data_IF_547649235969
#
_entry.id   IF_547649235969
#
_cell.length_a   1.000
_cell.length_b   1.000
_cell.length_c   1.000
_cell.angle_alpha   90.00
_cell.angle_beta   90.00
_cell.angle_gamma   90.00
#
_symmetry.space_group_name_H-M   'P 1'
#
loop_
_entity.id
_entity.type
_entity.pdbx_description
1 polymer ?
#
# COMPACT_ATOMS: atom_id res chain seq x y z
N UNK A 1 -0.87 -20.49 -13.50
CA UNK A 1 -0.51 -20.30 -12.71
C UNK A 1 -1.14 -20.25 -11.60
N UNK A 2 -1.24 -20.75 -10.20
CA UNK A 2 -1.83 -20.33 -9.22
C UNK A 2 -1.23 -19.39 -8.71
N UNK A 3 -2.27 -18.41 -7.88
CA UNK A 3 -1.78 -17.38 -7.34
C UNK A 3 -1.59 -18.02 -5.85
N UNK A 4 -0.21 -17.60 -5.15
CA UNK A 4 -0.18 -17.85 -3.89
C UNK A 4 -0.51 -16.19 -3.10
N UNK A 5 0.02 -15.51 -3.25
CA UNK A 5 -0.33 -14.36 -2.85
C UNK A 5 -1.02 -13.14 -3.42
N UNK A 6 -1.64 -12.23 -2.92
CA UNK A 6 -1.95 -10.62 -3.32
C UNK A 6 -0.87 -9.82 -2.85
N UNK A 7 -0.42 -9.13 -3.17
CA UNK A 7 -0.17 -7.46 -2.18
C UNK A 7 -0.59 -6.25 -2.63
N UNK A 8 -1.21 -5.18 -1.97
CA UNK A 8 -2.04 -3.95 -2.06
C UNK A 8 -1.24 -3.75 -1.09
N UNK A 9 -1.73 -2.06 -1.60
CA UNK A 9 -1.42 -1.26 -0.37
C UNK A 9 -1.70 0.47 -0.56
N UNK A 10 -1.89 1.11 0.18
CA UNK A 10 -2.48 2.38 0.09
C UNK A 10 -3.95 2.61 -0.43
N UNK A 11 -4.70 1.86 0.01
CA UNK A 11 -6.55 1.74 -0.09
C UNK A 11 -6.94 3.20 -0.07
N UNK A 12 -6.66 3.65 1.54
CA UNK A 12 -7.03 4.71 2.14
C UNK A 12 -8.60 4.72 2.34
N UNK A 13 -9.45 3.65 2.74
CA UNK A 13 -10.53 3.78 2.93
C UNK A 13 -11.32 5.12 4.02
N UNK A 14 -12.55 5.79 3.31
CA UNK A 14 -13.07 7.04 3.43
C UNK A 14 -12.19 8.18 2.78
N UNK A 15 -11.26 7.91 2.00
CA UNK A 15 -11.00 9.21 1.17
C UNK A 15 -11.84 9.03 0.04
N UNK A 16 -12.41 10.32 -0.40
CA UNK A 16 -12.52 10.67 -1.61
C UNK A 16 -12.48 10.03 -3.35
N UNK A 17 -10.63 9.91 -2.88
CA UNK A 17 -10.35 9.23 -4.33
C UNK A 17 -10.11 7.85 -4.30
N UNK A 18 -10.06 7.19 -3.39
CA UNK A 18 -9.98 5.35 -3.12
C UNK A 18 -10.75 4.98 -4.11
N UNK A 19 -10.23 3.83 -5.23
CA UNK A 19 -11.31 3.43 -5.78
C UNK A 19 -11.30 1.91 -5.51
N UNK A 20 -12.51 2.01 -4.84
CA UNK A 20 -13.09 0.79 -4.37
C UNK A 20 -13.71 -0.19 -5.34
N UNK A 21 -14.26 0.07 -6.25
CA UNK A 21 -14.51 -0.76 -7.54
C UNK A 21 -13.01 -1.98 -7.69
N UNK A 22 -12.03 -1.34 -8.07
CA UNK A 22 -10.77 -1.93 -8.61
C UNK A 22 -10.74 -2.34 -6.75
N UNK A 23 -10.51 -1.97 -5.89
CA UNK A 23 -10.12 -2.73 -4.10
C UNK A 23 -11.11 -4.04 -4.46
N UNK A 24 -12.26 -3.65 -4.80
CA UNK A 24 -13.20 -4.95 -4.79
C UNK A 24 -13.12 -5.86 -5.64
N UNK A 25 -12.72 -5.61 -6.55
CA UNK A 25 -11.93 -6.67 -8.02
C UNK A 25 -11.03 -7.76 -7.15
N UNK A 26 -10.20 -6.85 -6.68
CA UNK A 26 -8.71 -8.03 -6.59
C UNK A 26 -9.18 -8.58 -5.49
N UNK A 27 -9.77 -7.83 -4.46
CA UNK A 27 -10.42 -8.94 -3.35
C UNK A 27 -11.35 -9.72 -3.69
N UNK A 28 -11.72 -9.95 -5.08
CA UNK A 28 -12.41 -11.44 -5.57
C UNK A 28 -11.93 -12.05 -6.63
N UNK A 29 -10.51 -11.75 -6.39
CA UNK A 29 -9.61 -13.23 -6.80
C UNK A 29 -8.93 -13.88 -6.41
N UNK A 30 -9.13 -15.01 -7.04
CA UNK A 30 -8.68 -16.62 -6.38
C UNK A 30 -6.49 -16.47 -6.25
N UNK A 31 -6.63 -16.10 -4.42
CA UNK A 31 -5.57 -16.43 -3.96
C UNK A 31 -5.71 -17.06 -2.58
N UNK A 32 -4.39 -17.43 -2.45
CA UNK A 32 -4.08 -18.03 -0.78
C UNK A 32 -3.82 -17.42 -0.04
N UNK A 33 -3.38 -16.23 0.11
CA UNK A 33 -2.90 -15.17 0.85
C UNK A 33 -2.95 -13.73 0.13
N UNK A 34 -3.65 -12.65 1.37
CA UNK A 34 -3.47 -11.43 0.74
C UNK A 34 -2.57 -10.78 2.35
N UNK A 35 -1.87 -9.78 1.84
CA UNK A 35 -1.16 -8.88 2.58
C UNK A 35 -1.68 -7.97 1.91
N UNK A 36 -1.88 -6.74 2.91
CA UNK A 36 -2.45 -5.46 3.09
C UNK A 36 -1.03 -4.49 3.50
N UNK A 37 -0.09 -4.33 2.40
CA UNK A 37 0.91 -3.19 3.23
C UNK A 37 1.05 -1.75 2.99
N UNK A 38 0.15 -2.01 4.55
CA UNK A 38 0.08 -0.72 4.91
C UNK A 38 -1.23 0.39 3.83
N UNK A 39 -1.75 1.35 5.61
CA UNK A 39 -2.35 2.26 4.80
C UNK A 39 -3.89 1.88 3.99
N UNK A 40 -3.92 1.08 5.18
CA UNK A 40 -6.05 0.66 4.73
C UNK A 40 -6.84 1.54 4.87
N UNK A 41 -6.59 2.24 5.76
CA UNK A 41 -7.40 3.63 5.95
C UNK A 41 -6.71 4.92 5.77
N UNK A 42 -7.78 5.84 5.27
CA UNK A 42 -7.63 7.31 5.21
C UNK A 42 -6.80 8.06 6.51
N UNK A 43 -8.22 7.57 7.58
CA UNK A 43 -8.29 7.83 8.74
C UNK A 43 -9.02 7.49 9.45
N UNK A 44 -9.26 7.14 10.76
CA UNK A 44 -10.94 6.41 11.84
C UNK A 44 -11.90 7.10 11.51
N UNK A 45 -12.02 8.24 10.59
CA UNK A 45 -13.29 8.83 10.83
C UNK A 45 -14.70 8.20 10.20
N UNK A 46 -14.77 7.07 10.25
CA UNK A 46 -16.00 6.55 9.83
C UNK A 46 -17.32 7.32 9.11
N UNK A 47 -17.52 8.58 9.54
CA UNK A 47 -18.39 9.36 9.07
C UNK A 47 -18.17 9.64 7.36
N UNK A 48 -16.80 9.49 6.95
CA UNK A 48 -16.22 9.68 5.84
C UNK A 48 -16.75 8.99 4.92
N UNK A 49 -16.87 7.11 5.40
CA UNK A 49 -17.34 6.03 4.83
C UNK A 49 -18.74 6.25 4.02
N UNK A 50 -18.25 5.62 2.66
CA UNK A 50 -19.76 4.79 2.14
C UNK A 50 -20.02 3.58 2.00
N UNK A 51 -21.18 3.32 1.19
CA UNK A 51 -21.55 2.49 1.41
C UNK A 51 -20.41 1.06 0.88
N UNK A 52 -19.59 1.46 0.01
CA UNK A 52 -18.69 0.59 -0.89
C UNK A 52 -17.26 0.57 -0.08
N UNK A 53 -17.04 1.36 1.02
CA UNK A 53 -16.26 1.34 1.82
C UNK A 53 -16.55 -0.02 3.17
N UNK A 54 -17.57 -0.10 3.67
CA UNK A 54 -18.33 -0.68 3.86
C UNK A 54 -18.38 -2.90 3.86
N UNK A 55 -18.95 -2.53 2.16
CA UNK A 55 -18.69 -3.08 1.75
C UNK A 55 -17.23 -4.30 1.24
N UNK A 56 -16.21 -3.56 1.62
CA UNK A 56 -14.42 -3.45 1.46
C UNK A 56 -14.47 -4.74 2.89
N UNK A 57 -14.59 -3.55 3.79
CA UNK A 57 -14.66 -3.83 4.85
C UNK A 57 -15.15 -5.66 5.43
N UNK A 58 -16.45 -5.26 5.18
CA UNK A 58 -17.43 -6.89 4.76
C UNK A 58 -16.41 -8.32 4.45
N UNK A 59 -15.78 -7.42 3.16
CA UNK A 59 -15.26 -8.39 2.39
C UNK A 59 -14.06 -9.46 2.81
N UNK A 60 -12.99 -8.45 3.83
CA UNK A 60 -12.05 -8.62 4.05
C UNK A 60 -12.62 -9.42 5.73
N UNK A 61 -13.59 -9.29 6.18
CA UNK A 61 -13.99 -9.74 7.56
C UNK A 61 -14.26 -11.14 6.97
N UNK A 62 -14.87 -11.34 5.71
CA UNK A 62 -15.66 -12.87 4.87
C UNK A 62 -14.43 -13.88 4.84
N UNK A 63 -13.15 -12.90 4.16
CA UNK A 63 -12.09 -13.64 3.48
C UNK A 63 -11.02 -14.05 4.76
N UNK A 64 -11.05 -13.26 5.60
CA UNK A 64 -10.30 -13.59 7.15
C UNK A 64 -10.82 -15.01 7.64
N UNK A 65 -12.09 -15.20 7.20
CA UNK A 65 -12.42 -16.85 7.47
C UNK A 65 -11.85 -18.37 6.76
N UNK A 66 -11.10 -17.83 5.72
CA UNK A 66 -10.75 -19.11 4.97
C UNK A 66 -9.41 -18.79 4.38
N UNK A 67 -9.07 -17.32 4.47
CA UNK A 67 -7.66 -16.96 3.93
C UNK A 67 -6.58 -16.13 5.02
N UNK A 68 -5.38 -16.50 4.65
CA UNK A 68 -4.54 -15.93 5.43
C UNK A 68 -4.40 -14.35 5.26
N UNK A 69 -5.01 -13.33 6.16
CA UNK A 69 -4.66 -11.87 6.05
C UNK A 69 -3.44 -11.26 6.16
N UNK A 70 -3.05 -10.51 5.99
CA UNK A 70 -1.47 -10.19 7.05
C UNK A 70 -2.11 -8.30 6.69
N UNK A 71 -1.90 -7.99 7.61
CA UNK A 71 -1.94 -6.32 7.75
C UNK A 71 -0.80 -5.58 8.16
N UNK A 72 -0.06 -5.43 7.35
CA UNK A 72 1.23 -4.39 7.66
C UNK A 72 1.06 -3.15 7.96
N UNK A 73 1.59 -2.45 9.64
CA UNK A 73 1.11 -1.19 9.76
C UNK A 73 1.56 -0.20 8.77
N UNK A 74 0.91 1.01 8.52
CA UNK A 74 1.15 2.07 7.26
C UNK A 74 0.59 3.49 8.53
N UNK A 75 1.30 4.46 7.64
CA UNK A 75 1.51 5.55 8.51
C UNK A 75 0.05 6.10 9.01
N UNK A 76 -0.90 5.70 8.41
CA UNK A 76 -2.51 6.51 8.93
C UNK A 76 -3.30 5.43 9.52
N UNK A 77 -2.55 4.09 9.69
CA UNK A 77 -3.42 2.84 10.30
C UNK A 77 -2.72 3.26 11.98
N UNK A 78 -3.09 4.15 12.80
CA UNK A 78 -3.19 4.76 13.89
C UNK A 78 -3.64 3.65 14.99
N UNK A 79 -4.67 2.76 14.91
CA UNK A 79 -5.51 2.18 15.68
C UNK A 79 -5.56 0.87 14.45
N UNK A 80 -4.59 0.21 13.87
CA UNK A 80 -4.47 -1.04 12.96
C UNK A 80 -4.65 -2.17 13.97
N UNK A 81 -4.15 -2.18 14.71
CA UNK A 81 -4.03 -3.56 15.87
C UNK A 81 -5.90 -3.80 16.29
N UNK A 82 -6.51 -2.98 16.71
CA UNK A 82 -7.68 -2.89 17.05
C UNK A 82 -8.47 -3.50 15.46
N UNK A 83 -8.40 -2.67 14.63
CA UNK A 83 -9.55 -3.34 13.55
C UNK A 83 -8.99 -4.23 13.22
N UNK A 84 -7.79 -4.88 12.73
CA UNK A 84 -7.10 -6.32 12.68
C UNK A 84 -7.91 -7.20 13.68
N UNK A 85 -7.65 -6.92 15.07
CA UNK A 85 -8.33 -8.22 15.68
C UNK A 85 -10.02 -8.34 15.16
N UNK A 86 -10.98 -7.09 15.05
CA UNK A 86 -12.17 -7.10 14.88
C UNK A 86 -12.58 -7.54 13.33
N UNK A 87 -11.24 -7.89 12.34
CA UNK A 87 -11.52 -8.18 11.10
C UNK A 87 -11.22 -9.65 11.16
N UNK A 88 -10.22 -9.93 12.33
CA UNK A 88 -10.08 -11.55 12.09
C UNK A 88 -8.58 -11.55 11.08
N UNK A 89 -8.01 -10.35 11.10
CA UNK A 89 -6.55 -10.48 10.39
C UNK A 89 -5.50 -10.28 11.52
N UNK A 90 -4.60 -10.98 11.06
CA UNK A 90 -2.79 -10.64 11.48
C UNK A 90 -2.13 -9.45 10.94
N UNK A 91 -2.25 -8.49 12.75
CA UNK A 91 -1.69 -6.98 12.74
C UNK A 91 0.11 -7.32 12.82
N UNK A 92 1.40 -6.94 11.60
CA UNK A 92 2.20 -6.74 11.98
C UNK A 92 3.22 -5.27 11.83
N UNK A 93 4.33 -5.35 12.04
CA UNK A 93 5.29 -4.16 11.76
C UNK A 93 5.64 -4.37 10.40
N UNK A 94 6.08 -5.76 9.94
CA UNK A 94 6.46 -5.87 8.71
C UNK A 94 6.04 -7.49 8.32
N UNK A 95 6.29 -8.04 7.10
CA UNK A 95 5.89 -9.12 7.32
C UNK A 95 7.33 -9.79 6.26
N UNK A 96 7.51 -11.22 6.53
CA UNK A 96 8.66 -11.73 5.83
C UNK A 96 8.62 -13.33 5.44
N UNK A 97 8.61 -13.60 4.52
CA UNK A 97 8.61 -15.18 4.00
C UNK A 97 9.57 -15.50 3.32
N UNK A 98 9.81 -16.89 2.97
CA UNK A 98 10.37 -17.67 2.02
C UNK A 98 9.81 -18.59 0.94
N UNK A 99 9.81 -18.51 -0.45
CA UNK A 99 8.71 -19.27 -1.12
C UNK A 99 9.99 -19.70 -2.35
N UNK A 100 9.95 -20.55 -2.36
CA UNK A 100 10.82 -21.14 -3.36
C UNK A 100 12.22 -20.40 -3.71
N UNK A 101 12.83 -20.65 -2.12
CA UNK A 101 13.90 -20.01 -2.54
C UNK A 101 14.19 -18.40 -2.22
N UNK A 102 13.36 -17.92 -2.50
CA UNK A 102 13.42 -16.28 -2.50
C UNK A 102 12.99 -15.68 -1.38
N UNK A 103 13.55 -15.14 -0.76
CA UNK A 103 13.51 -14.36 0.79
C UNK A 103 12.96 -13.14 0.12
N UNK A 104 11.65 -12.75 0.70
CA UNK A 104 10.96 -11.63 0.71
C UNK A 104 10.50 -10.62 1.90
N UNK A 105 10.75 -9.60 1.67
CA UNK A 105 10.38 -8.72 2.91
C UNK A 105 9.37 -7.80 2.14
N UNK A 106 8.26 -7.52 3.32
CA UNK A 106 7.07 -6.17 2.92
C UNK A 106 7.43 -5.48 4.26
N UNK A 107 7.28 -3.97 4.14
CA UNK A 107 7.09 -3.17 4.92
C UNK A 107 6.60 -1.59 4.62
N UNK A 108 5.89 -1.78 5.20
CA UNK A 108 4.99 -0.11 4.19
C UNK A 108 5.74 1.30 3.51
N UNK A 109 7.01 1.53 4.29
CA UNK A 109 7.77 2.12 4.05
C UNK A 109 8.02 3.50 4.22
N UNK A 110 7.48 4.26 5.01
CA UNK A 110 6.93 5.41 5.62
C UNK A 110 8.24 5.86 7.09
N UNK A 111 8.53 4.74 7.13
CA UNK A 111 10.09 4.75 8.20
C UNK A 111 11.41 5.41 7.53
N UNK A 112 11.22 5.45 5.89
CA UNK A 112 12.22 5.72 5.34
C UNK A 112 12.08 7.04 4.59
N UNK A 113 10.78 7.71 4.59
CA UNK A 113 10.21 9.11 4.54
C UNK A 113 11.06 10.10 5.20
N UNK A 114 12.01 10.84 5.14
CA UNK A 114 12.46 11.60 5.87
C UNK A 114 12.08 13.00 5.94
N UNK A 115 10.70 13.15 5.52
CA UNK A 115 9.78 14.50 5.12
C UNK A 115 8.70 14.19 6.18
N UNK A 116 7.98 13.13 6.59
CA UNK A 116 7.16 12.33 7.22
C UNK A 116 7.56 12.92 8.70
N UNK A 117 9.27 12.09 9.16
CA UNK A 117 9.79 12.14 10.16
C UNK A 117 10.46 13.44 11.03
N UNK A 118 11.06 14.40 9.95
CA UNK A 118 11.63 15.90 10.47
C UNK A 118 10.08 17.22 10.23
N UNK A 119 9.71 17.32 9.29
CA UNK A 119 8.89 18.26 9.06
C UNK A 119 6.99 18.11 9.47
N UNK A 120 6.50 17.33 10.38
CA UNK A 120 5.02 16.91 10.51
C UNK A 120 4.11 18.07 10.32
N UNK A 121 4.74 19.46 10.82
CA UNK A 121 3.96 20.22 10.68
C UNK A 121 3.48 21.10 8.91
N UNK A 122 4.50 20.77 8.58
CA UNK A 122 4.57 21.29 7.11
C UNK A 122 3.65 20.27 5.99
N UNK A 123 3.90 18.58 6.64
CA UNK A 123 3.80 17.63 5.59
C UNK A 123 2.07 17.55 6.15
N UNK A 124 1.46 18.39 6.98
CA UNK A 124 0.01 18.20 7.81
C UNK A 124 -0.74 19.61 6.76
N UNK A 125 0.01 20.64 6.60
CA UNK A 125 -0.19 21.83 6.17
C UNK A 125 -0.46 21.50 4.28
N UNK A 126 0.45 21.15 4.21
CA UNK A 126 0.37 20.17 2.51
C UNK A 126 -0.73 19.53 2.18
N UNK A 127 -0.62 18.45 3.47
CA UNK A 127 -1.82 17.34 3.33
C UNK A 127 -3.36 18.06 3.18
N UNK A 128 -3.38 19.03 3.92
CA UNK A 128 -4.97 19.93 4.16
C UNK A 128 -5.42 20.73 3.09
N UNK A 129 -3.90 21.18 2.10
CA UNK A 129 -4.54 22.09 1.06
C UNK A 129 -4.31 20.79 -1.05
N UNK A 130 -3.79 19.64 -0.31
CA UNK A 130 -3.87 18.27 -1.25
C UNK A 130 -5.22 17.98 -1.32
N UNK A 131 -5.80 17.89 0.06
CA UNK A 131 -7.24 17.57 0.16
C UNK A 131 -8.30 18.27 -0.19
N UNK A 132 -8.14 19.67 0.15
CA UNK A 132 -8.83 20.58 -0.19
C UNK A 132 -9.45 20.64 -2.24
N UNK A 133 -7.89 20.44 -2.33
CA UNK A 133 -7.41 20.51 -3.86
C UNK A 133 -8.62 19.41 -4.47
N UNK A 134 -8.32 18.11 -4.38
CA UNK A 134 -9.27 16.59 -4.12
C UNK A 134 -10.59 16.91 -4.23
N UNK A 135 -11.55 17.51 -3.07
CA UNK A 135 -12.48 17.77 -2.68
C UNK A 135 -13.23 18.91 -4.13
N UNK A 136 -12.42 19.77 -4.80
CA UNK A 136 -12.57 20.94 -5.57
C UNK A 136 -12.76 20.12 -7.11
N UNK A 137 -11.21 19.55 -7.13
CA UNK A 137 -10.82 18.56 -8.83
C UNK A 137 -12.00 17.85 -8.56
N UNK A 138 -12.74 17.13 -8.98
CA UNK A 138 -13.40 16.53 -9.06
C UNK A 138 -12.60 15.03 -10.32
N UNK A 139 -11.54 15.71 -11.14
CA UNK A 139 -11.04 15.36 -12.08
C UNK A 139 -9.84 14.55 -12.18
N UNK A 140 -9.41 14.95 -11.09
CA UNK A 140 -7.87 15.50 -10.06
C UNK A 140 -6.64 15.27 -10.79
N UNK A 141 -6.91 16.02 -11.69
CA UNK A 141 -6.23 16.56 -13.59
C UNK A 141 -5.13 17.50 -12.91
N UNK A 142 -5.52 18.78 -11.59
CA UNK A 142 -4.35 19.39 -10.40
C UNK A 142 -4.28 18.74 -10.06
N UNK A 143 -4.35 17.53 -8.74
CA UNK A 143 -3.31 17.04 -7.80
C UNK A 143 -2.46 16.09 -8.53
N UNK A 144 -2.87 15.61 -9.99
CA UNK A 144 -1.96 14.79 -10.59
C UNK A 144 -1.03 15.80 -11.33
N UNK A 145 -1.04 16.96 -11.71
CA UNK A 145 -0.37 17.80 -11.97
C UNK A 145 1.20 18.15 -10.65
N UNK A 146 0.25 18.83 -9.89
CA UNK A 146 1.18 19.14 -8.52
C UNK A 146 1.66 17.86 -8.14
N UNK A 147 1.86 16.44 -8.22
CA UNK A 147 2.24 15.17 -7.94
C UNK A 147 3.60 15.72 -9.09
N UNK A 148 3.00 15.20 -10.26
CA UNK A 148 4.09 15.09 -11.43
C UNK A 148 5.17 16.03 -11.01
N UNK A 149 4.78 17.61 -10.98
CA UNK A 149 5.79 18.52 -10.91
C UNK A 149 6.93 19.01 -9.63
N UNK A 150 6.03 17.84 -8.61
CA UNK A 150 6.76 18.30 -7.33
C UNK A 150 7.82 17.46 -7.05
N UNK A 151 9.22 18.17 -7.11
CA UNK A 151 10.71 17.63 -7.20
C UNK A 151 10.77 16.75 -5.64
N UNK A 152 9.83 17.73 -4.68
CA UNK A 152 10.23 16.77 -3.60
C UNK A 152 9.63 15.48 -3.34
N UNK A 153 8.09 15.43 -4.15
CA UNK A 153 7.49 14.21 -4.01
C UNK A 153 8.78 13.06 -5.21
N UNK A 154 9.20 13.35 -6.06
CA UNK A 154 10.25 12.64 -7.19
C UNK A 154 11.22 11.96 -6.30
N UNK A 155 11.77 13.25 -5.73
CA UNK A 155 13.13 12.73 -4.67
C UNK A 155 12.68 11.76 -3.11
N UNK A 156 11.41 12.05 -2.77
CA UNK A 156 10.78 10.61 -1.60
C UNK A 156 11.03 9.75 -2.39
N UNK A 157 10.20 9.09 -3.02
CA UNK A 157 10.32 7.61 -3.59
C UNK A 157 11.85 7.39 -3.55
N UNK A 158 12.47 8.20 -4.40
CA UNK A 158 13.69 7.43 -4.67
C UNK A 158 14.59 7.39 -3.04
N UNK A 159 14.59 8.31 -2.18
CA UNK A 159 14.79 8.49 -1.10
C UNK A 159 14.61 6.77 -0.15
N UNK A 160 12.93 6.69 0.47
CA UNK A 160 12.35 5.63 0.21
C UNK A 160 12.94 4.33 0.15
N UNK A 161 13.31 4.31 -1.53
CA UNK A 161 13.79 3.04 -1.95
C UNK A 161 15.50 2.75 -1.67
N UNK A 162 15.98 4.10 -1.42
CA UNK A 162 17.35 3.61 -1.37
C UNK A 162 17.98 3.27 -0.07
N UNK A 163 17.06 4.27 0.83
CA UNK A 163 17.06 3.37 2.18
C UNK A 163 16.73 2.34 2.51
N UNK A 164 15.64 1.54 1.57
CA UNK A 164 15.05 0.47 2.67
C UNK A 164 15.79 -0.69 2.21
N UNK A 165 16.47 -0.30 0.53
CA UNK A 165 17.54 -1.05 0.11
C UNK A 165 18.95 -1.30 0.96
N UNK A 166 19.85 -0.42 1.09
CA UNK A 166 20.71 -0.17 1.97
C UNK A 166 20.23 -0.56 3.30
N UNK A 167 18.96 -0.78 3.79
CA UNK A 167 18.94 -1.76 5.12
C UNK A 167 18.94 -3.07 5.05
N UNK A 168 17.77 -3.52 4.27
CA UNK A 168 17.49 -4.90 4.26
C UNK A 168 17.62 -5.75 2.89
N UNK A 169 18.49 -5.36 1.80
CA UNK A 169 18.85 -5.74 0.25
C UNK A 169 19.96 -6.69 0.38
N UNK A 170 20.62 -6.56 1.46
CA UNK A 170 21.55 -7.64 1.53
C UNK A 170 21.11 -9.12 2.14
N UNK A 171 20.14 -9.08 3.11
CA UNK A 171 18.76 -10.44 3.69
C UNK A 171 18.22 -10.69 3.37
N UNK A 172 17.88 -9.96 1.74
CA UNK A 172 16.12 -10.57 1.18
C UNK A 172 16.61 -10.80 -0.38
N UNK A 173 16.01 -11.00 -0.69
CA UNK A 173 16.04 -11.01 -2.75
C UNK A 173 15.15 -9.98 -3.01
N UNK A 174 14.09 -10.16 -2.31
CA UNK A 174 12.75 -9.34 -2.87
C UNK A 174 12.32 -8.22 -1.54
N UNK A 175 11.71 -7.01 -1.66
CA UNK A 175 11.79 -5.94 -0.90
C UNK A 175 10.70 -5.04 -1.87
N UNK A 176 9.03 -5.39 -0.78
CA UNK A 176 8.05 -5.02 -1.43
C UNK A 176 7.37 -3.83 -0.40
N UNK A 177 7.45 -2.36 -0.91
CA UNK A 177 6.87 -1.32 -0.29
C UNK A 177 5.55 -0.52 -0.63
N UNK A 178 4.76 -0.04 -0.10
CA UNK A 178 3.58 0.98 -0.75
C UNK A 178 4.50 2.74 -0.43
N UNK A 179 3.61 3.44 0.75
CA UNK A 179 3.89 4.44 0.58
C UNK A 179 3.53 5.87 -0.09
N UNK A 180 4.99 5.34 -1.05
CA UNK A 180 5.01 6.48 -2.50
C UNK A 180 4.31 6.60 -3.08
N UNK A 181 2.98 6.08 -3.11
CA UNK A 181 2.04 5.53 -4.18
C UNK A 181 2.72 5.14 -5.78
N UNK A 182 3.55 4.83 -5.76
CA UNK A 182 4.24 4.94 -7.07
C UNK A 182 4.95 3.35 -7.57
N UNK A 183 3.85 3.01 -7.98
CA UNK A 183 3.95 1.40 -8.66
C UNK A 183 5.31 1.39 -9.64
N UNK A 184 6.43 0.83 -9.33
CA UNK A 184 7.41 -0.10 -9.77
C UNK A 184 8.22 -0.94 -9.52
N UNK A 185 9.11 -1.54 -10.41
CA UNK A 185 10.01 -2.68 -9.97
C UNK A 185 11.47 -2.26 -10.67
N UNK A 186 12.69 -2.70 -9.51
CA UNK A 186 13.65 -2.14 -9.63
C UNK A 186 14.54 -3.04 -9.47
N UNK A 187 15.47 -3.46 -10.50
CA UNK A 187 16.87 -4.11 -9.65
C UNK A 187 17.80 -2.75 -9.01
N UNK A 188 18.00 -3.49 -7.73
CA UNK A 188 19.10 -3.05 -7.59
C UNK A 188 20.53 -3.82 -7.52
N UNK A 189 20.64 -4.94 -7.55
CA UNK A 189 21.93 -5.75 -8.13
C UNK A 189 21.47 -7.51 -7.37
N UNK A 190 21.74 -6.22 -5.79
CA UNK A 190 21.47 -7.41 -4.77
C UNK A 190 20.16 -8.02 -4.29
N UNK A 191 19.17 -7.05 -4.41
CA UNK A 191 17.45 -7.38 -4.18
C UNK A 191 16.75 -6.70 -5.11
N UNK A 192 15.91 -7.23 -5.76
CA UNK A 192 14.64 -6.34 -6.61
C UNK A 192 13.71 -5.75 -5.28
N UNK A 193 14.02 -4.67 -5.73
CA UNK A 193 12.75 -3.24 -5.05
C UNK A 193 11.38 -3.43 -5.68
N UNK A 194 10.57 -3.64 -5.19
CA UNK A 194 8.95 -3.42 -5.87
C UNK A 194 7.84 -2.30 -4.81
N UNK A 195 7.57 -1.54 -5.52
CA UNK A 195 5.94 -0.53 -4.82
C UNK A 195 5.17 -1.29 -5.35
N UNK A 196 4.40 -1.31 -4.53
CA UNK A 196 2.86 -2.00 -5.14
C UNK A 196 1.77 -1.02 -5.81
N UNK A 197 2.37 0.40 -5.15
CA UNK A 197 1.43 1.73 -6.13
C UNK A 197 0.46 1.85 -4.83
N UNK A 198 -1.12 2.31 -5.87
CA UNK A 198 -2.09 2.82 -4.56
C UNK A 198 -3.17 2.41 -5.40
N UNK A 199 -4.66 2.31 -4.11
CA UNK A 199 -5.91 2.82 -4.97
C UNK A 199 -6.30 3.73 -4.78
N UNK A 200 -5.59 4.75 -4.60
CA UNK A 200 -6.17 6.15 -4.95
C UNK A 200 -5.24 7.26 -5.96
N UNK A 201 -4.66 6.21 -6.90
CA UNK A 201 -4.15 6.76 -8.41
C UNK A 201 -4.96 6.19 -9.39
N UNK A 202 -5.20 7.04 -10.34
CA UNK A 202 -5.72 6.79 -11.77
C UNK A 202 -5.51 5.53 -12.18
N UNK A 203 -3.82 4.86 -12.11
CA UNK A 203 -4.14 3.64 -12.80
C UNK A 203 -3.40 3.04 -11.09
N UNK A 204 -4.35 2.16 -10.65
CA UNK A 204 -4.57 1.46 -9.59
C UNK A 204 -3.65 0.12 -9.78
N UNK A 205 -2.88 -0.10 -9.16
CA UNK A 205 -1.73 -1.20 -9.21
C UNK A 205 -1.85 -2.30 -7.67
N UNK A 206 -1.37 -3.52 -8.15
CA UNK A 206 -1.09 -4.88 -7.15
C UNK A 206 0.19 -5.41 -7.15
N UNK A 207 0.66 -6.30 -6.68
CA UNK A 207 1.28 -7.72 -6.88
C UNK A 207 0.59 -8.72 -6.57
N UNK A 208 1.07 -9.90 -7.90
CA UNK A 208 0.35 -10.98 -8.14
C UNK A 208 2.12 -12.11 -7.40
N UNK A 209 2.30 -12.26 -6.58
CA UNK A 209 3.12 -13.62 -6.39
C UNK A 209 2.47 -15.12 -6.70
N UNK A 210 3.29 -15.87 -7.50
CA UNK A 210 2.96 -17.25 -7.79
C UNK A 210 3.86 -18.36 -6.78
N UNK A 211 2.95 -19.32 -6.86
CA UNK A 211 3.79 -20.40 -5.77
C UNK A 211 5.19 -20.92 -6.37
N UNK A 212 5.85 -20.52 -7.74
CA UNK A 212 7.15 -20.71 -8.08
C UNK A 212 8.26 -19.19 -7.85
N UNK A 213 7.28 -18.59 -6.62
CA UNK A 213 8.48 -17.08 -6.64
C UNK A 213 8.53 -15.88 -7.55
N UNK A 214 7.91 -15.98 -8.63
CA UNK A 214 7.68 -15.09 -9.67
C UNK A 214 7.00 -14.08 -8.84
N UNK A 215 6.95 -13.25 -9.27
CA UNK A 215 5.81 -12.30 -9.12
C UNK A 215 5.62 -10.90 -10.17
N UNK A 216 4.57 -10.19 -10.30
CA UNK A 216 3.72 -9.30 -11.55
C UNK A 216 3.47 -8.23 -10.69
N UNK A 217 3.63 -6.93 -10.79
CA UNK A 217 3.08 -6.04 -10.90
C UNK A 217 2.09 -5.43 -11.97
N UNK A 218 1.14 -5.69 -11.43
CA UNK A 218 -0.59 -5.66 -12.32
C UNK A 218 -0.77 -4.52 -11.62
N UNK A 219 -1.26 -3.46 -13.51
CA UNK A 219 -1.94 -2.33 -13.45
C UNK A 219 -3.78 -2.64 -13.95
N UNK A 220 -4.67 -0.98 -13.36
CA UNK A 220 -6.08 -1.85 -13.50
C UNK A 220 -6.15 -0.23 -14.10
#
# INVERSE_FOLDING_TARGET
MTCDTVVISDIHLGSPVCNREKVLKVLSLDFKRLIINGDLFDNYSFKRFNKKDWDILSKLRKLSKTHNIIFIHGNHDSNGEFMSAIMGMEFVEYYEFELNNSKFFLEHGDKYDHWIKHKPFITWFFTGIYYWLQRIDKSHRISRLTKKLSKSWIQAKDIVRTKFVEKRGKKYDVLMAGHTHHAEIVDCGACVYVNSGSFCEVKCSYIKIYEHGNFELIFM
#
